data_IF_903878238511
#
_entry.id   IF_903878238511
#
_cell.length_a   1.000
_cell.length_b   1.000
_cell.length_c   1.000
_cell.angle_alpha   90.00
_cell.angle_beta   90.00
_cell.angle_gamma   90.00
#
_symmetry.space_group_name_H-M   'P 1'
#
loop_
_entity.id
_entity.type
_entity.pdbx_description
1 polymer ?
#
# COMPACT_ATOMS: atom_id res chain seq x y z
N UNK A 1 -4.45 -7.64 14.49
CA UNK A 1 -3.95 -6.82 13.31
C UNK A 1 -2.88 -7.71 12.98
N UNK A 2 -1.60 -8.03 13.73
CA UNK A 2 -0.68 -8.38 13.09
C UNK A 2 -0.03 -9.68 12.27
N UNK A 3 -0.96 -10.72 13.07
CA UNK A 3 -0.73 -12.02 12.16
C UNK A 3 -1.22 -11.77 10.85
N UNK A 4 -2.21 -11.72 10.39
CA UNK A 4 -3.22 -11.99 9.14
C UNK A 4 -2.16 -11.08 8.25
N UNK A 5 -2.32 -9.88 8.30
CA UNK A 5 -1.31 -8.86 7.98
C UNK A 5 0.15 -8.88 7.23
N UNK A 6 0.85 -9.38 8.34
CA UNK A 6 2.42 -9.73 8.21
C UNK A 6 2.18 -10.45 7.74
N UNK A 7 1.61 -12.05 7.65
CA UNK A 7 1.65 -13.12 7.11
C UNK A 7 1.57 -13.25 5.58
N UNK A 8 0.28 -12.25 4.95
CA UNK A 8 0.34 -11.70 3.53
C UNK A 8 1.83 -11.24 2.89
N UNK A 9 1.53 -10.32 3.84
CA UNK A 9 3.32 -9.50 3.06
C UNK A 9 4.30 -10.35 3.42
N UNK A 10 4.45 -10.93 4.09
CA UNK A 10 5.55 -11.88 3.72
C UNK A 10 5.35 -13.19 2.71
N UNK A 11 4.08 -13.58 2.51
CA UNK A 11 3.43 -14.45 0.94
C UNK A 11 3.77 -13.77 0.03
N UNK A 12 3.39 -12.51 -0.19
CA UNK A 12 3.17 -11.21 -1.04
C UNK A 12 4.97 -11.10 -1.48
N UNK A 13 5.55 -10.89 -0.62
CA UNK A 13 7.43 -10.53 -0.66
C UNK A 13 7.91 -11.39 -1.73
N UNK A 14 7.49 -12.94 -1.22
CA UNK A 14 7.85 -14.47 -1.66
C UNK A 14 7.28 -14.00 -3.34
N UNK A 15 6.07 -14.07 -3.63
CA UNK A 15 5.70 -13.89 -4.64
C UNK A 15 5.89 -12.82 -5.92
N UNK A 16 6.31 -11.50 -5.02
CA UNK A 16 6.42 -10.45 -6.00
C UNK A 16 7.80 -10.84 -6.87
N UNK A 17 8.98 -11.39 -5.91
CA UNK A 17 10.23 -11.50 -6.37
C UNK A 17 10.30 -12.74 -6.87
N UNK A 18 9.31 -13.22 -7.23
CA UNK A 18 8.99 -14.91 -8.27
C UNK A 18 8.78 -14.16 -9.36
N UNK A 19 7.65 -13.23 -9.35
CA UNK A 19 7.46 -12.60 -10.61
C UNK A 19 8.28 -11.86 -11.46
N UNK A 20 9.29 -10.98 -10.18
CA UNK A 20 10.42 -10.23 -10.75
C UNK A 20 11.58 -10.17 -10.24
N UNK A 21 11.63 -11.31 -11.27
CA UNK A 21 13.54 -12.17 -11.25
C UNK A 21 14.82 -11.13 -11.42
N UNK A 22 14.60 -10.20 -12.14
CA UNK A 22 15.46 -8.90 -12.02
C UNK A 22 15.57 -7.85 -10.67
N UNK A 23 14.68 -7.91 -10.17
CA UNK A 23 14.69 -6.97 -8.94
C UNK A 23 14.99 -8.26 -7.58
N UNK A 24 14.97 -9.86 -8.08
CA UNK A 24 15.34 -10.56 -6.83
C UNK A 24 17.33 -10.59 -7.02
N UNK A 25 17.89 -10.45 -8.25
CA UNK A 25 18.80 -10.52 -8.67
C UNK A 25 19.04 -9.87 -8.06
N UNK A 26 18.69 -8.26 -8.03
CA UNK A 26 19.61 -6.87 -7.53
C UNK A 26 19.27 -6.77 -6.13
N UNK A 27 18.50 -7.78 -5.60
CA UNK A 27 18.27 -7.74 -4.19
C UNK A 27 19.46 -8.61 -3.86
N UNK A 28 19.89 -9.36 -4.15
CA UNK A 28 21.32 -10.22 -4.05
C UNK A 28 22.51 -9.79 -4.21
N UNK A 29 22.39 -8.99 -5.15
CA UNK A 29 23.80 -8.03 -5.78
C UNK A 29 24.11 -7.72 -4.51
N UNK A 30 22.50 -6.40 -3.96
CA UNK A 30 22.65 -5.33 -2.93
C UNK A 30 21.90 -5.52 -1.60
N UNK A 31 21.75 -6.36 -0.59
CA UNK A 31 20.99 -6.77 0.43
C UNK A 31 21.08 -5.58 1.59
N UNK A 32 21.44 -4.37 0.91
CA UNK A 32 21.38 -2.90 1.33
C UNK A 32 19.75 -2.46 1.46
N UNK A 33 19.45 -3.04 -0.09
CA UNK A 33 17.70 -2.80 -0.58
C UNK A 33 17.01 -3.55 0.60
N UNK A 34 17.16 -4.15 1.58
CA UNK A 34 16.14 -4.67 1.85
C UNK A 34 14.84 -3.93 2.70
N UNK A 35 15.56 -2.98 3.82
CA UNK A 35 14.64 -1.89 4.35
C UNK A 35 13.68 -1.47 3.38
N UNK A 36 14.00 -1.16 2.18
CA UNK A 36 13.23 0.08 1.41
C UNK A 36 12.43 -1.51 0.87
N UNK A 37 13.31 -2.03 -0.36
CA UNK A 37 12.13 -3.57 -0.71
C UNK A 37 10.88 -4.03 0.33
N UNK A 38 10.85 -4.12 1.64
CA UNK A 38 10.18 -4.32 2.79
C UNK A 38 9.24 -3.48 2.52
N UNK A 39 9.18 -2.45 2.67
CA UNK A 39 8.24 -1.18 2.33
C UNK A 39 7.76 -1.49 1.04
N UNK A 40 8.00 -1.84 -0.17
CA UNK A 40 7.96 -1.47 -1.87
C UNK A 40 6.29 -3.23 -1.46
N UNK A 41 7.12 -3.68 -0.83
CA UNK A 41 6.18 -5.24 -0.87
C UNK A 41 4.82 -4.72 0.27
N UNK A 42 4.96 -4.25 1.51
CA UNK A 42 4.13 -3.89 2.02
C UNK A 42 3.13 -2.60 0.93
N UNK A 43 3.37 -2.11 0.30
CA UNK A 43 2.93 -0.88 -0.84
C UNK A 43 2.34 -1.91 -2.05
N UNK A 44 3.25 -2.95 -2.74
CA UNK A 44 2.51 -3.91 -4.08
C UNK A 44 1.38 -4.61 -3.49
N UNK A 45 1.56 -5.25 -2.37
CA UNK A 45 0.81 -6.44 -1.64
C UNK A 45 -0.70 -5.11 -1.16
N UNK A 46 -0.73 -4.31 -0.57
CA UNK A 46 -1.44 -3.55 0.29
C UNK A 46 -2.35 -4.61 0.97
N UNK A 47 -1.75 -5.50 2.22
CA UNK A 47 -2.55 -6.69 3.12
C UNK A 47 -4.04 -5.83 3.39
N UNK A 48 -3.88 -4.67 3.72
CA UNK A 48 -5.52 -4.39 3.67
C UNK A 48 -6.31 -3.38 2.94
N UNK A 49 -6.91 -3.70 1.90
CA UNK A 49 -7.69 -3.63 0.62
C UNK A 49 -8.37 -2.21 0.96
N UNK A 50 -8.82 -1.80 2.31
CA UNK A 50 -9.31 -1.04 2.52
C UNK A 50 -9.86 -0.60 3.92
N UNK A 51 -10.04 0.39 4.50
CA UNK A 51 -11.20 0.87 5.71
C UNK A 51 -12.05 1.70 5.81
N UNK A 52 -13.13 1.48 6.65
CA UNK A 52 -14.13 2.01 6.08
C UNK A 52 -14.59 3.26 7.59
N UNK A 53 -14.98 4.43 6.84
CA UNK A 53 -15.20 5.28 8.16
C UNK A 53 -16.82 5.55 8.04
N UNK A 54 -17.84 6.46 9.11
CA UNK A 54 -19.26 6.66 8.87
C UNK A 54 -19.48 8.33 8.70
N UNK A 55 -19.58 8.82 7.78
CA UNK A 55 -19.70 10.53 7.66
C UNK A 55 -20.63 10.99 9.19
N UNK A 56 -19.87 11.80 9.93
CA UNK A 56 -20.86 12.53 10.96
C UNK A 56 -21.73 13.54 10.93
N UNK A 57 -21.49 14.16 9.29
CA UNK A 57 -22.26 15.03 8.88
C UNK A 57 -22.41 14.87 7.11
N UNK A 58 -23.21 15.71 6.82
CA UNK A 58 -22.90 16.04 5.01
C UNK A 58 -22.03 16.41 4.82
N UNK A 59 -20.95 15.92 3.62
CA UNK A 59 -19.82 16.62 3.48
C UNK A 59 -19.67 16.41 2.15
N UNK A 60 -18.77 17.56 1.28
CA UNK A 60 -18.56 17.59 0.25
C UNK A 60 -17.39 16.83 -0.31
N UNK A 61 -16.80 15.96 -1.33
CA UNK A 61 -15.80 15.24 -1.52
C UNK A 61 -15.84 15.15 -3.14
N UNK A 62 -14.39 16.18 -3.53
CA UNK A 62 -14.35 15.71 -5.12
C UNK A 62 -15.81 16.30 -5.81
N UNK A 63 -16.89 17.32 -5.68
CA UNK A 63 -17.83 17.30 -5.75
C UNK A 63 -19.22 16.46 -6.05
N UNK A 64 -19.00 15.38 -4.68
CA UNK A 64 -19.48 14.79 -4.33
C UNK A 64 -20.35 14.71 -3.26
N UNK A 65 -21.65 14.74 -2.51
CA UNK A 65 -21.99 15.19 -1.64
C UNK A 65 -22.33 13.60 -1.17
N UNK A 66 -21.45 13.17 0.04
CA UNK A 66 -21.57 12.13 1.02
C UNK A 66 -22.56 12.16 2.55
N UNK A 67 -23.72 11.94 2.20
CA UNK A 67 -24.69 12.55 3.57
C UNK A 67 -24.03 11.60 4.90
N UNK A 68 -24.48 12.32 5.51
CA UNK A 68 -24.34 11.90 7.34
C UNK A 68 -24.76 10.47 7.71
N UNK A 69 -24.19 9.13 8.30
CA UNK A 69 -24.18 8.02 8.27
C UNK A 69 -23.92 7.18 6.96
N UNK A 70 -23.31 7.62 5.90
CA UNK A 70 -22.70 6.81 4.70
C UNK A 70 -21.66 6.47 5.31
N UNK A 71 -21.43 4.96 4.49
CA UNK A 71 -20.38 4.19 4.53
C UNK A 71 -19.31 4.65 3.84
N UNK A 72 -17.92 5.33 4.27
CA UNK A 72 -17.15 5.66 3.46
C UNK A 72 -15.80 4.93 3.34
N UNK A 73 -15.64 3.81 2.37
CA UNK A 73 -14.56 3.38 2.25
C UNK A 73 -13.17 3.88 1.81
N UNK A 74 -12.34 3.82 2.60
CA UNK A 74 -10.97 4.43 1.42
C UNK A 74 -10.02 2.99 1.47
N UNK A 75 -10.26 3.03 0.15
CA UNK A 75 -9.70 2.06 -0.95
C UNK A 75 -7.66 1.59 -0.83
N UNK A 76 -7.30 1.65 0.00
CA UNK A 76 -5.50 1.75 -0.04
C UNK A 76 -5.05 0.73 -0.81
N UNK A 77 -5.63 -0.33 -1.42
CA UNK A 77 -5.29 -0.94 -2.62
C UNK A 77 -5.28 -0.11 -3.82
N UNK A 78 -6.08 0.75 -3.84
CA UNK A 78 -6.12 1.88 -5.17
C UNK A 78 -5.14 2.43 -5.06
N UNK A 79 -5.33 3.78 -4.00
CA UNK A 79 -4.42 4.32 -3.72
C UNK A 79 -3.12 3.79 -3.86
N UNK A 80 -2.26 2.83 -3.71
CA UNK A 80 -1.41 2.64 -3.88
C UNK A 80 -0.70 2.52 -5.29
N UNK A 81 -1.86 2.40 -6.11
CA UNK A 81 -1.75 2.18 -7.27
C UNK A 81 -2.53 3.27 -8.07
N UNK A 82 -1.98 4.45 -7.66
CA UNK A 82 -2.65 5.43 -8.55
C UNK A 82 -1.53 6.47 -9.21
N UNK A 83 -1.47 6.48 -10.27
CA UNK A 83 -0.25 6.66 -10.98
C UNK A 83 -0.06 8.32 -10.76
N UNK A 84 -1.10 9.51 -10.20
CA UNK A 84 -0.83 10.41 -10.01
C UNK A 84 0.09 10.82 -8.53
N UNK A 85 0.10 10.22 -8.01
CA UNK A 85 1.56 9.78 -6.81
C UNK A 85 2.37 9.06 -6.80
N UNK A 86 2.30 7.64 -7.64
CA UNK A 86 3.26 6.63 -7.01
C UNK A 86 3.56 6.57 -9.19
N UNK A 87 4.95 7.06 -9.51
CA UNK A 87 4.76 6.63 -10.89
C UNK A 87 5.23 5.49 -10.91
N UNK A 88 4.67 4.49 -12.26
CA UNK A 88 4.72 3.17 -12.82
C UNK A 88 4.27 2.62 -11.41
N UNK A 89 3.20 2.91 -10.98
CA UNK A 89 2.43 2.18 -9.63
C UNK A 89 2.40 1.00 -9.26
N UNK A 90 2.09 0.38 -10.64
CA UNK A 90 1.84 -1.04 -10.84
C UNK A 90 2.86 -2.08 -11.02
N UNK A 91 3.89 -1.45 -11.23
CA UNK A 91 5.40 -2.02 -10.99
C UNK A 91 6.00 -2.69 -9.67
N UNK A 92 6.46 -3.83 -9.07
CA UNK A 92 7.30 -3.70 -8.40
C UNK A 92 8.80 -3.82 -8.08
N UNK A 93 9.22 -2.65 -7.42
CA UNK A 93 10.76 -1.61 -7.62
C UNK A 93 11.47 -1.70 -6.51
N UNK A 94 11.83 -2.43 -5.95
CA UNK A 94 12.75 -2.84 -4.63
C UNK A 94 13.75 -1.47 -4.19
N UNK A 95 13.82 -0.71 -4.91
CA UNK A 95 14.73 0.77 -4.96
C UNK A 95 13.56 1.57 -5.17
N UNK A 96 12.69 1.44 -5.61
CA UNK A 96 11.66 2.69 -5.20
C UNK A 96 11.68 3.67 -4.61
N UNK A 97 12.27 5.16 -4.79
CA UNK A 97 12.12 6.29 -4.16
C UNK A 97 10.91 6.94 -3.52
N UNK A 98 10.68 6.88 -2.24
CA UNK A 98 9.46 7.28 -1.60
C UNK A 98 8.80 5.55 -1.13
N UNK A 99 9.39 4.59 -1.36
CA UNK A 99 8.50 3.26 -1.33
C UNK A 99 7.45 3.43 0.19
N UNK A 100 8.68 4.26 1.54
CA UNK A 100 7.61 4.35 2.90
C UNK A 100 6.39 5.28 2.63
N UNK A 101 6.13 5.46 1.75
CA UNK A 101 4.82 6.97 1.47
C UNK A 101 3.70 6.15 1.36
N UNK A 102 3.61 4.96 1.56
CA UNK A 102 2.51 3.87 0.68
C UNK A 102 0.73 3.89 1.72
N UNK A 103 0.16 3.63 1.94
CA UNK A 103 -1.27 4.00 2.51
C UNK A 103 -1.56 2.35 3.07
N UNK A 104 -0.71 1.54 2.89
CA UNK A 104 -0.80 0.03 3.75
C UNK A 104 -1.20 0.32 5.12
N UNK A 105 -0.38 0.84 5.54
CA UNK A 105 -0.73 1.50 7.52
C UNK A 105 -1.70 2.28 7.47
N UNK A 106 -2.35 2.84 6.69
CA UNK A 106 -3.09 3.85 6.75
C UNK A 106 -2.32 5.47 7.04
N UNK A 107 -2.96 5.87 7.61
CA UNK A 107 -2.24 7.36 8.09
C UNK A 107 -3.00 8.22 9.13
N UNK A 108 -2.52 9.07 10.07
CA UNK A 108 -3.38 9.59 10.81
C UNK A 108 -3.62 9.04 12.08
N UNK A 109 -3.98 9.05 13.22
CA UNK A 109 -4.36 8.71 15.01
C UNK A 109 -4.56 7.32 14.72
N UNK A 110 -4.57 6.67 13.57
CA UNK A 110 -4.76 5.10 13.65
C UNK A 110 -3.91 4.47 12.49
N UNK A 111 -2.57 4.94 12.58
CA UNK A 111 -1.79 4.27 11.69
C UNK A 111 -1.66 3.42 12.71
N UNK A 112 -1.01 2.20 11.98
CA UNK A 112 -0.27 1.10 12.68
C UNK A 112 0.76 1.41 13.00
#
# INVERSE_FOLDING_TARGET
>A
GGNDTTRNSITGGVLALNQHPSEYQKLKADPGLIPNMVSEIIRWQSPVAHMCRTAMEDVEIRGKTIKKGDKVAMWYVSGNRDHEKIERADEFLIDREGARHHLSFGFGIHRC
#
